data_IF_361959012810
#
_entry.id   IF_361959012810
#
_cell.length_a   1.000
_cell.length_b   1.000
_cell.length_c   1.000
_cell.angle_alpha   90.00
_cell.angle_beta   90.00
_cell.angle_gamma   90.00
#
_symmetry.space_group_name_H-M   'P 1'
#
loop_
_entity.id
_entity.type
_entity.pdbx_description
1 polymer ?
#
# COMPACT_ATOMS: atom_id res chain seq x y z
N UNK A 1 17.13 -2.84 -23.51
CA UNK A 1 16.51 -1.58 -22.96
C UNK A 1 16.91 -1.67 -21.74
N UNK A 2 17.36 -0.34 -21.21
CA UNK A 2 17.64 0.09 -19.70
C UNK A 2 16.39 -0.72 -19.07
N UNK A 3 15.87 -1.68 -18.19
CA UNK A 3 14.83 -1.03 -17.04
C UNK A 3 14.72 -0.03 -16.11
N UNK A 4 14.40 0.62 -16.28
CA UNK A 4 13.83 1.76 -15.67
C UNK A 4 14.05 1.43 -13.59
N UNK A 5 14.81 1.80 -13.39
CA UNK A 5 15.31 1.36 -11.60
C UNK A 5 14.64 2.12 -11.03
N UNK A 6 13.61 1.95 -10.30
CA UNK A 6 13.14 2.63 -9.24
C UNK A 6 13.89 2.77 -8.01
N UNK A 7 14.27 4.30 -7.91
CA UNK A 7 15.48 5.26 -7.38
C UNK A 7 14.52 5.87 -6.39
N UNK A 8 14.83 4.88 -5.00
CA UNK A 8 14.07 5.77 -3.77
C UNK A 8 14.64 5.61 -2.72
N UNK A 9 15.16 6.55 -1.78
CA UNK A 9 16.18 6.51 -0.47
C UNK A 9 15.26 6.20 0.57
N UNK A 10 15.51 5.43 1.04
CA UNK A 10 14.49 4.71 2.37
C UNK A 10 15.25 5.89 3.51
N UNK A 11 16.52 6.48 3.34
CA UNK A 11 17.45 7.25 4.54
C UNK A 11 16.52 8.21 5.22
N UNK A 12 15.43 8.87 4.53
CA UNK A 12 15.06 10.13 4.73
C UNK A 12 13.73 9.66 4.91
N UNK A 13 13.26 8.66 5.14
CA UNK A 13 11.76 7.74 5.63
C UNK A 13 12.21 7.69 7.31
N UNK A 14 13.44 6.63 7.24
CA UNK A 14 13.78 5.72 8.29
C UNK A 14 14.28 7.19 9.55
N UNK A 15 15.06 8.08 8.91
CA UNK A 15 15.25 9.60 9.68
C UNK A 15 14.03 9.89 10.19
N UNK A 16 13.06 10.25 9.44
CA UNK A 16 12.06 10.93 9.95
C UNK A 16 10.93 10.08 10.64
N UNK A 17 10.83 8.74 11.02
CA UNK A 17 10.15 7.94 11.77
C UNK A 17 11.22 7.89 13.06
N UNK A 18 12.38 7.20 12.74
CA UNK A 18 12.95 6.91 14.13
C UNK A 18 13.77 8.17 14.76
N UNK A 19 14.28 9.62 14.04
CA UNK A 19 14.84 10.45 14.96
C UNK A 19 14.15 11.67 14.68
N UNK A 20 13.45 11.74 13.96
CA UNK A 20 12.21 13.01 14.00
C UNK A 20 10.60 12.95 14.91
N UNK A 21 10.37 12.06 14.76
CA UNK A 21 9.17 11.21 14.77
C UNK A 21 9.03 11.20 16.38
N UNK A 22 8.46 11.53 17.32
CA UNK A 22 8.83 9.88 18.55
C UNK A 22 7.81 9.00 18.67
N UNK A 23 8.24 7.93 17.73
CA UNK A 23 7.58 7.01 17.01
C UNK A 23 7.28 5.74 18.48
N UNK A 24 8.73 5.66 18.96
CA UNK A 24 8.92 4.82 20.26
C UNK A 24 7.68 5.23 21.26
N UNK A 25 7.42 6.41 21.41
CA UNK A 25 5.63 6.83 22.41
C UNK A 25 4.67 5.89 21.45
N UNK A 26 4.66 6.05 20.20
CA UNK A 26 2.97 5.80 19.53
C UNK A 26 3.44 4.22 19.97
N UNK A 27 4.86 3.54 19.55
CA UNK A 27 4.70 1.74 19.71
C UNK A 27 4.27 1.48 20.83
N UNK A 28 4.55 2.14 22.07
CA UNK A 28 4.93 1.89 23.46
C UNK A 28 3.04 1.92 24.26
N UNK A 29 2.67 2.37 23.24
CA UNK A 29 0.65 2.84 23.35
C UNK A 29 0.07 1.56 23.08
N UNK A 30 -1.12 0.63 24.19
CA UNK A 30 -1.47 -0.33 24.21
C UNK A 30 -2.48 -1.23 22.74
N UNK A 31 -2.50 -0.23 22.21
CA UNK A 31 -2.82 -0.37 21.25
C UNK A 31 -1.74 -0.95 19.94
N UNK A 32 -0.48 -0.92 20.21
CA UNK A 32 1.16 -1.65 19.49
C UNK A 32 1.36 -1.92 20.27
N UNK A 33 1.67 -1.98 21.65
CA UNK A 33 3.44 -2.02 22.32
C UNK A 33 3.43 -4.13 22.29
N UNK A 34 2.21 -4.54 21.98
CA UNK A 34 2.23 -6.11 21.88
C UNK A 34 2.49 -6.52 20.57
N UNK A 35 2.44 -5.78 19.50
CA UNK A 35 2.45 -6.31 18.26
C UNK A 35 4.06 -5.84 17.50
N UNK A 36 4.60 -4.53 18.03
CA UNK A 36 5.35 -3.97 17.39
C UNK A 36 6.18 -3.57 18.21
N UNK A 37 7.45 -3.69 17.47
CA UNK A 37 8.60 -3.19 18.01
C UNK A 37 9.41 -1.83 16.85
N UNK A 38 10.18 -0.56 17.65
CA UNK A 38 10.20 0.41 16.63
C UNK A 38 11.73 0.19 15.25
N UNK A 39 12.15 -0.94 15.77
CA UNK A 39 12.83 -1.68 14.44
C UNK A 39 11.96 -2.31 13.53
N UNK A 40 10.74 -2.60 13.96
CA UNK A 40 9.87 -3.81 12.73
C UNK A 40 9.97 -2.87 11.22
N UNK A 41 9.77 -0.91 11.48
CA UNK A 41 9.58 -0.60 10.60
C UNK A 41 10.30 -0.95 9.25
N UNK A 42 11.67 -1.26 9.61
CA UNK A 42 12.80 -1.54 8.72
C UNK A 42 12.47 -3.00 7.75
N UNK A 43 11.97 -3.52 8.54
CA UNK A 43 11.28 -4.84 7.41
C UNK A 43 10.27 -4.61 6.71
N UNK A 44 9.27 -3.61 7.16
CA UNK A 44 8.22 -2.96 6.59
C UNK A 44 8.52 -1.96 5.37
N UNK A 45 9.28 -0.89 5.62
CA UNK A 45 9.98 -0.06 4.43
C UNK A 45 10.93 -0.92 3.36
N UNK A 46 11.57 -2.00 3.77
CA UNK A 46 12.50 -3.06 2.90
C UNK A 46 11.92 -4.05 2.18
N UNK A 47 10.98 -4.56 2.80
CA UNK A 47 9.78 -5.18 1.92
C UNK A 47 9.18 -4.64 1.11
N UNK A 48 8.51 -3.47 1.52
CA UNK A 48 8.01 -1.93 0.72
C UNK A 48 8.64 -1.95 -0.74
N UNK A 49 9.80 -1.37 -0.60
CA UNK A 49 11.03 -0.79 -1.24
C UNK A 49 11.45 -2.20 -2.53
N UNK A 50 11.53 -3.53 -2.20
CA UNK A 50 11.61 -5.08 -3.19
C UNK A 50 10.34 -4.80 -3.96
N UNK A 51 9.09 -4.71 -3.16
CA UNK A 51 8.18 -5.04 -4.19
C UNK A 51 7.98 -3.52 -4.83
N UNK A 52 7.99 -2.37 -4.44
CA UNK A 52 7.99 -1.37 -5.76
C UNK A 52 8.97 -1.31 -6.55
N UNK A 53 10.35 -1.98 -6.23
CA UNK A 53 11.44 -2.44 -7.25
C UNK A 53 10.84 -3.25 -8.67
N UNK A 54 10.64 -4.06 -7.92
CA UNK A 54 10.24 -5.34 -8.68
C UNK A 54 9.29 -5.85 -9.30
N UNK A 55 8.46 -5.11 -8.54
CA UNK A 55 6.87 -5.77 -9.22
C UNK A 55 6.11 -4.80 -9.38
N UNK A 56 5.76 -3.13 -9.30
CA UNK A 56 5.18 -2.13 -9.18
C UNK A 56 5.70 -1.36 -10.21
N UNK A 57 7.03 -1.01 -10.33
CA UNK A 57 7.94 -0.17 -11.16
C UNK A 57 8.06 -0.63 -12.74
N UNK A 58 8.60 -2.32 -12.55
CA UNK A 58 8.23 -2.74 -14.37
C UNK A 58 6.79 -2.79 -14.58
N UNK A 59 6.02 -2.99 -13.59
CA UNK A 59 4.14 -2.76 -13.96
C UNK A 59 3.55 -1.57 -14.52
N UNK A 60 4.58 -0.28 -14.66
CA UNK A 60 3.77 1.13 -14.55
C UNK A 60 3.90 1.19 -16.23
N UNK A 61 4.94 0.25 -16.75
CA UNK A 61 4.90 1.13 -18.32
C UNK A 61 3.90 0.35 -18.77
N UNK A 62 3.63 -1.02 -18.32
CA UNK A 62 1.89 -1.39 -18.74
C UNK A 62 0.80 -0.83 -18.22
N UNK A 63 1.00 -0.23 -17.50
CA UNK A 63 -0.14 0.65 -17.25
C UNK A 63 -0.12 2.29 -18.75
N UNK A 64 1.13 2.64 -18.15
CA UNK A 64 0.92 4.19 -19.27
C UNK A 64 0.57 3.23 -20.36
N UNK A 65 1.33 2.63 -21.69
CA UNK A 65 1.68 2.53 -22.75
C UNK A 65 0.28 1.72 -23.12
N UNK A 66 0.06 0.14 -22.79
CA UNK A 66 -1.56 -0.56 -23.28
C UNK A 66 -2.69 0.39 -22.26
N UNK A 67 -2.30 0.74 -21.17
CA UNK A 67 -2.65 0.76 -20.20
C UNK A 67 -4.68 0.01 -20.42
N UNK A 68 -5.38 0.80 -19.92
CA UNK A 68 -7.02 0.27 -19.52
C UNK A 68 -7.62 0.31 -20.85
N UNK A 69 -8.19 -0.65 -21.29
CA UNK A 69 -9.16 -1.16 -22.49
C UNK A 69 -10.79 -0.52 -22.38
N UNK A 70 -11.10 0.16 -22.48
CA UNK A 70 -12.46 0.14 -22.50
C UNK A 70 -13.26 -0.98 -24.28
N UNK A 71 -14.04 -1.73 -23.80
CA UNK A 71 -14.25 -2.85 -25.02
C UNK A 71 -15.62 -2.65 -25.52
N UNK A 72 -16.77 -1.63 -24.69
CA UNK A 72 -17.98 -1.67 -24.75
C UNK A 72 -18.76 -2.30 -24.75
N UNK A 73 -19.81 -2.09 -25.43
CA UNK A 73 -20.77 -3.12 -25.23
C UNK A 73 -21.97 -2.99 -24.13
N UNK A 74 -23.36 -3.74 -24.06
CA UNK A 74 -23.48 -3.58 -22.69
C UNK A 74 -23.43 -3.60 -21.61
N UNK A 75 -22.32 -4.32 -21.43
CA UNK A 75 -21.57 -4.30 -20.00
C UNK A 75 -20.39 -3.32 -19.53
N UNK A 76 -20.26 -2.16 -20.46
CA UNK A 76 -19.27 -1.12 -20.53
C UNK A 76 -17.81 -1.89 -20.24
N UNK A 77 -17.64 -3.41 -20.28
CA UNK A 77 -16.21 -3.54 -19.75
C UNK A 77 -15.14 -2.86 -20.20
N UNK A 78 -14.15 -2.83 -18.62
CA UNK A 78 -13.21 -2.30 -18.71
C UNK A 78 -12.02 -3.39 -18.67
N UNK A 79 -10.59 -3.81 -19.83
CA UNK A 79 -9.96 -4.50 -19.31
C UNK A 79 -8.55 -3.92 -18.82
N UNK A 80 -8.03 -3.98 -17.77
CA UNK A 80 -7.05 -4.02 -17.02
C UNK A 80 -5.76 -4.54 -17.76
N UNK A 81 -4.11 -4.21 -17.70
CA UNK A 81 -3.22 -5.02 -18.12
C UNK A 81 -3.00 -6.45 -17.58
N UNK A 82 -2.50 -7.59 -18.13
CA UNK A 82 -2.27 -8.07 -17.72
C UNK A 82 -1.12 -8.46 -16.15
N UNK A 83 -0.41 -7.66 -16.25
CA UNK A 83 0.44 -7.50 -14.94
C UNK A 83 -0.14 -6.49 -13.34
N UNK A 84 -1.36 -6.08 -13.95
CA UNK A 84 -2.53 -5.17 -12.82
C UNK A 84 -2.56 -6.53 -11.92
N UNK A 85 -3.02 -7.53 -12.24
CA UNK A 85 -3.61 -8.85 -11.51
C UNK A 85 -2.21 -9.03 -10.28
N UNK A 86 -1.34 -9.57 -11.19
CA UNK A 86 -0.15 -10.03 -10.08
C UNK A 86 0.21 -9.07 -8.97
N UNK A 87 0.66 -7.80 -9.43
CA UNK A 87 1.06 -6.76 -9.02
C UNK A 87 0.38 -6.86 -7.56
N UNK A 88 -1.08 -6.14 -7.87
CA UNK A 88 -2.41 -6.37 -6.78
C UNK A 88 -2.13 -7.69 -5.57
N UNK A 89 -2.36 -8.89 -6.36
CA UNK A 89 -2.10 -10.06 -5.57
C UNK A 89 -0.38 -9.84 -4.73
N UNK A 90 0.28 -9.19 -5.44
CA UNK A 90 1.56 -9.54 -4.51
C UNK A 90 1.29 -8.34 -3.61
N UNK A 91 1.25 -7.29 -3.45
CA UNK A 91 0.75 -5.99 -2.40
C UNK A 91 0.16 -6.74 -1.40
N UNK A 92 -0.95 -7.63 -2.10
CA UNK A 92 -2.57 -7.93 -1.02
C UNK A 92 -1.18 -9.20 0.01
N UNK A 93 -0.69 -9.84 -0.29
CA UNK A 93 -0.12 -10.97 0.24
C UNK A 93 0.73 -10.87 0.92
N UNK A 94 1.57 -9.59 0.75
CA UNK A 94 2.59 -8.89 1.60
C UNK A 94 1.90 -8.27 2.79
N UNK A 95 0.43 -7.94 2.64
CA UNK A 95 -0.24 -7.35 3.71
C UNK A 95 -0.11 -5.43 4.03
N UNK A 96 0.18 -5.55 2.55
CA UNK A 96 0.71 -4.33 1.88
C UNK A 96 -0.64 -3.16 0.83
N UNK A 97 -1.46 -3.93 0.89
CA UNK A 97 -2.29 -3.83 0.22
C UNK A 97 -3.49 -3.05 0.66
N UNK A 98 -4.78 -3.24 0.71
CA UNK A 98 -6.37 -2.61 1.20
C UNK A 98 -6.34 -2.88 2.39
N UNK A 99 -5.83 -3.86 2.73
CA UNK A 99 -6.35 -4.47 4.19
C UNK A 99 -5.71 -3.09 5.50
N UNK A 100 -4.82 -2.14 4.89
CA UNK A 100 -4.54 -1.44 6.13
C UNK A 100 -5.62 -0.47 6.33
N UNK A 101 -6.61 -0.79 5.60
CA UNK A 101 -8.14 0.74 5.95
C UNK A 101 -8.41 -0.70 7.04
N UNK A 102 -8.47 -1.46 7.43
CA UNK A 102 -9.35 -2.06 8.18
C UNK A 102 -8.61 -2.19 9.43
N UNK A 103 -9.38 -1.24 10.40
CA UNK A 103 -9.18 -0.52 11.38
C UNK A 103 -9.66 -0.93 12.75
N UNK A 104 -10.36 -2.04 12.69
CA UNK A 104 -11.23 -3.41 13.72
C UNK A 104 -10.42 -4.37 14.11
N UNK A 105 -9.08 -4.79 13.52
CA UNK A 105 -8.05 -5.46 13.80
C UNK A 105 -7.43 -4.92 15.20
N UNK A 106 -6.85 -6.21 15.72
CA UNK A 106 -5.79 -6.03 16.61
C UNK A 106 -4.53 -6.23 15.75
N UNK A 107 -3.47 -5.80 16.56
CA UNK A 107 -1.97 -5.56 15.58
C UNK A 107 -2.13 -5.08 14.33
N UNK A 108 -3.03 -4.52 13.91
CA UNK A 108 -3.03 -3.07 12.86
C UNK A 108 -1.83 -2.46 12.62
N UNK A 109 -1.39 -2.47 11.35
CA UNK A 109 0.26 -1.29 11.60
C UNK A 109 -0.30 0.14 12.03
N UNK A 110 0.45 0.74 12.87
CA UNK A 110 0.00 2.19 12.58
C UNK A 110 0.00 2.99 11.48
N UNK A 111 -0.76 3.40 11.17
CA UNK A 111 -0.94 4.99 10.06
C UNK A 111 0.31 5.40 9.55
N UNK A 112 0.87 6.08 10.50
CA UNK A 112 2.10 6.41 10.22
C UNK A 112 3.17 6.19 9.73
N UNK A 113 3.14 4.71 9.75
CA UNK A 113 3.76 3.54 9.48
C UNK A 113 3.48 3.70 7.55
N UNK A 114 2.42 3.41 7.44
CA UNK A 114 1.64 2.84 6.05
C UNK A 114 2.10 4.10 5.27
N UNK A 115 2.08 5.32 5.82
CA UNK A 115 2.55 6.70 4.98
C UNK A 115 3.96 6.94 4.08
N UNK A 116 4.79 6.21 4.71
CA UNK A 116 5.79 6.13 4.03
C UNK A 116 5.80 4.98 2.72
N UNK A 117 4.79 3.71 3.70
CA UNK A 117 4.96 2.86 2.45
C UNK A 117 3.78 2.99 1.37
N UNK A 118 2.91 3.91 1.12
CA UNK A 118 2.21 4.12 0.35
C UNK A 118 2.86 5.82 -0.79
N UNK A 119 4.10 5.99 0.21
CA UNK A 119 4.38 7.29 -0.52
C UNK A 119 5.67 6.55 -1.52
N UNK A 120 6.02 5.17 -1.65
CA UNK A 120 6.78 4.25 -2.02
C UNK A 120 6.15 4.00 -3.09
N UNK A 121 5.00 3.39 -2.92
CA UNK A 121 4.18 2.70 -3.88
C UNK A 121 3.63 3.51 -4.68
N UNK A 122 3.13 5.22 -4.40
CA UNK A 122 2.93 6.14 -5.03
C UNK A 122 3.84 6.30 -6.34
N UNK A 123 5.19 6.98 -6.09
CA UNK A 123 6.33 6.89 -6.59
C UNK A 123 6.54 5.60 -7.56
N UNK A 124 6.43 4.28 -7.28
CA UNK A 124 6.82 3.21 -8.06
C UNK A 124 5.78 3.14 -9.41
N UNK A 125 4.28 3.62 -8.98
CA UNK A 125 2.87 2.90 -10.05
C UNK A 125 2.08 3.86 -9.24
N UNK A 126 1.64 5.00 -9.87
CA UNK A 126 0.55 5.33 -9.03
C UNK A 126 -0.94 5.31 -10.07
N UNK A 127 -1.07 4.93 -10.39
CA UNK A 127 -2.27 3.82 -11.93
C UNK A 127 -2.44 2.50 -10.94
N UNK A 128 -1.61 2.00 -10.71
CA UNK A 128 -2.37 0.45 -10.06
C UNK A 128 -2.01 0.76 -8.47
N UNK A 129 -1.39 2.40 -8.05
CA UNK A 129 -1.86 2.21 -6.37
C UNK A 129 -3.69 2.91 -6.43
N UNK A 130 -3.96 3.28 -7.07
CA UNK A 130 -5.38 3.90 -7.04
C UNK A 130 -6.61 2.62 -6.70
N UNK A 131 -6.05 1.59 -7.13
CA UNK A 131 -6.49 -0.04 -7.40
C UNK A 131 -7.11 -0.11 -5.39
N UNK A 132 -6.63 -0.14 -5.40
CA UNK A 132 -6.27 -0.13 -2.98
C UNK A 132 -6.37 1.08 -2.38
N UNK A 133 -6.22 1.89 -2.40
CA UNK A 133 -6.41 3.28 -2.15
C UNK A 133 -8.18 3.65 -2.15
N UNK A 134 -8.47 3.13 -3.30
CA UNK A 134 -9.87 3.67 -3.25
C UNK A 134 -10.67 2.46 -2.42
N UNK A 135 -10.48 1.39 -2.38
CA UNK A 135 -10.69 0.27 -1.81
C UNK A 135 -10.32 0.38 -0.39
N UNK A 136 -9.37 1.09 0.48
CA UNK A 136 -9.14 1.52 1.66
C UNK A 136 -10.04 2.79 1.88
N UNK A 137 -10.35 3.81 1.30
CA UNK A 137 -11.38 4.62 1.45
C UNK A 137 -12.76 4.37 2.06
N UNK A 138 -13.10 3.59 1.37
CA UNK A 138 -14.15 3.23 1.37
C UNK A 138 -14.88 1.97 2.53
N UNK A 139 -13.60 1.22 2.62
CA UNK A 139 -13.57 0.40 3.44
C UNK A 139 -13.53 1.09 5.09
N UNK A 140 -12.95 2.45 4.89
CA UNK A 140 -13.10 3.07 6.17
C UNK A 140 -14.28 3.77 6.58
N UNK A 141 -15.03 4.19 5.51
CA UNK A 141 -16.21 4.88 5.55
C UNK A 141 -17.29 3.78 6.10
N UNK A 142 -16.95 2.48 5.52
CA UNK A 142 -18.21 1.32 6.15
C UNK A 142 -17.54 0.84 7.79
N UNK A 143 -16.50 1.18 7.50
CA UNK A 143 -16.29 0.69 9.43
C UNK A 143 -16.13 1.99 10.45
N UNK A 144 -16.27 3.23 10.34
CA UNK A 144 -16.28 4.26 10.80
C UNK A 144 -18.34 4.69 11.39
N UNK A 145 -18.69 3.94 9.78
CA UNK A 145 -19.93 4.73 9.60
C UNK A 145 -21.28 3.72 10.12
N UNK A 146 -21.15 2.65 9.03
CA UNK A 146 -21.99 1.59 8.87
C UNK A 146 -22.65 0.92 10.36
N UNK A 147 -23.77 0.34 10.34
CA UNK A 147 -24.01 -1.12 11.58
C UNK A 147 -22.98 -2.16 11.31
N UNK A 148 -23.55 -2.65 12.91
CA UNK A 148 -22.32 -3.72 12.62
C UNK A 148 -22.40 -5.21 11.49
N UNK A 149 -24.11 -5.19 10.91
CA UNK A 149 -24.43 -6.01 9.76
C UNK A 149 -23.23 -6.02 9.00
N UNK A 150 -23.14 -4.36 8.30
CA UNK A 150 -22.66 -3.97 6.83
C UNK A 150 -21.19 -4.06 7.43
N UNK A 151 -20.83 -4.43 8.48
CA UNK A 151 -19.29 -4.37 8.32
C UNK A 151 -18.30 -6.04 8.84
N UNK A 152 -19.20 -6.76 8.46
CA UNK A 152 -18.84 -8.26 9.00
C UNK A 152 -19.24 -8.64 7.41
#
# INVERSE_FOLDING_TARGET
MAHETFMYQTRDLKFAIKEWLDMEKLISCDAYKDYYGIDDIDGFLDVSFKICRDVLCPANKDADEPGCKHVGGDTQAVITPDSFKNVYNTVCEAGLGPQFANRSEEGRMPLSWYAPILEMQSGASPAIVMFWCLTAGATTVIQNNASEELKE
#
